data_IF_787301470357
#
_entry.id   IF_787301470357
#
_cell.length_a   1.000
_cell.length_b   1.000
_cell.length_c   1.000
_cell.angle_alpha   90.00
_cell.angle_beta   90.00
_cell.angle_gamma   90.00
#
_symmetry.space_group_name_H-M   'P 1'
#
loop_
_entity.id
_entity.type
_entity.pdbx_description
1 polymer ?
#
# COMPACT_ATOMS: atom_id res chain seq x y z
N UNK A 1 6.31 11.09 -4.10
CA UNK A 1 5.03 12.04 -4.50
C UNK A 1 4.32 12.17 -2.99
N UNK A 2 4.67 10.87 -2.01
CA UNK A 2 3.83 11.53 -0.70
C UNK A 2 4.65 12.28 -0.09
N UNK A 3 4.19 13.76 0.77
CA UNK A 3 5.37 13.73 2.04
C UNK A 3 5.24 12.91 2.69
N UNK A 4 6.50 13.03 4.09
CA UNK A 4 7.03 12.78 5.36
C UNK A 4 7.53 11.41 4.94
N UNK A 5 8.07 11.29 3.33
CA UNK A 5 9.14 10.08 2.84
C UNK A 5 10.46 11.05 2.23
N UNK A 6 11.29 10.38 2.40
CA UNK A 6 13.04 10.74 2.16
C UNK A 6 13.63 9.06 1.64
N UNK A 7 14.19 9.69 0.38
CA UNK A 7 15.01 8.42 -0.60
C UNK A 7 16.18 8.47 -0.65
N UNK A 8 17.24 7.61 -0.24
CA UNK A 8 18.72 7.45 -0.64
C UNK A 8 18.70 7.66 -2.04
N UNK A 9 20.39 7.64 -2.33
CA UNK A 9 20.78 7.69 -3.51
C UNK A 9 21.71 6.26 -3.79
N UNK A 10 22.19 5.75 -2.68
CA UNK A 10 23.14 4.75 -2.51
C UNK A 10 22.43 3.53 -0.78
N UNK A 11 21.71 4.09 -0.62
CA UNK A 11 21.22 2.83 0.61
C UNK A 11 20.91 1.67 -0.05
N UNK A 12 21.39 0.71 -0.52
CA UNK A 12 21.36 -0.36 -0.69
C UNK A 12 21.25 -1.23 -0.08
N UNK A 13 20.49 -2.25 0.16
CA UNK A 13 19.43 -3.36 0.94
C UNK A 13 19.61 -4.71 0.20
N UNK A 14 20.37 -5.75 0.44
CA UNK A 14 20.28 -6.97 -0.39
C UNK A 14 18.77 -7.63 -0.11
N UNK A 15 17.74 -8.07 -1.00
CA UNK A 15 16.46 -8.61 -1.07
C UNK A 15 16.70 -10.08 -0.87
N UNK A 16 17.43 -10.67 -2.21
CA UNK A 16 17.62 -12.05 -2.17
C UNK A 16 18.76 -12.22 -3.64
N UNK A 17 19.50 -13.15 -3.62
CA UNK A 17 20.65 -13.20 -4.43
C UNK A 17 21.28 -12.17 -4.78
N UNK A 18 21.59 -11.64 -6.12
CA UNK A 18 21.98 -10.57 -6.70
C UNK A 18 20.85 -9.04 -6.56
N UNK A 19 19.58 -9.24 -6.05
CA UNK A 19 18.65 -7.88 -6.22
C UNK A 19 18.70 -7.47 -4.97
N UNK A 20 18.85 -6.20 -5.12
CA UNK A 20 19.11 -5.42 -3.94
C UNK A 20 17.57 -4.10 -4.16
N UNK A 21 17.22 -4.12 -2.68
CA UNK A 21 16.10 -2.98 -3.32
C UNK A 21 17.07 -1.25 -2.23
N UNK A 22 16.08 -0.50 -2.67
CA UNK A 22 16.62 1.17 -1.58
C UNK A 22 15.26 1.61 -0.93
N UNK A 23 15.28 1.22 0.13
CA UNK A 23 14.22 1.22 1.03
C UNK A 23 14.28 3.01 1.40
N UNK A 24 12.60 3.19 0.78
CA UNK A 24 12.50 4.56 1.36
C UNK A 24 12.51 4.71 2.84
N UNK A 25 12.80 6.03 3.40
CA UNK A 25 12.40 6.47 4.86
C UNK A 25 11.26 7.34 5.21
N UNK A 26 10.69 6.82 5.89
CA UNK A 26 9.37 7.43 6.19
C UNK A 26 10.60 8.68 7.64
N UNK A 27 9.96 9.43 7.57
CA UNK A 27 10.84 10.71 8.51
C UNK A 27 9.74 11.80 9.22
N UNK A 28 8.20 11.76 8.73
CA UNK A 28 7.10 12.57 8.91
C UNK A 28 6.10 12.06 9.23
N UNK A 29 5.18 13.08 9.45
CA UNK A 29 3.76 12.70 8.69
C UNK A 29 3.68 12.62 7.54
N UNK A 30 2.55 11.62 6.85
CA UNK A 30 2.44 11.03 5.61
C UNK A 30 1.56 12.11 5.22
N UNK A 31 1.24 12.76 3.47
CA UNK A 31 -0.12 12.77 3.28
C UNK A 31 0.20 12.80 1.93
N UNK A 32 -0.44 12.95 0.98
CA UNK A 32 -0.49 13.08 -0.41
C UNK A 32 -1.35 14.66 -1.04
N UNK A 33 -0.19 15.06 -1.54
CA UNK A 33 -0.72 16.24 -1.99
C UNK A 33 -1.07 16.53 -3.49
N UNK A 34 -0.97 15.82 -4.33
CA UNK A 34 -1.40 15.60 -5.68
C UNK A 34 -1.79 14.35 -6.19
N UNK A 35 -2.37 13.87 -7.13
CA UNK A 35 -2.62 12.94 -8.01
C UNK A 35 -1.15 11.98 -8.10
N UNK A 36 -1.30 10.49 -8.15
CA UNK A 36 -0.10 9.78 -8.62
C UNK A 36 -0.01 9.21 -9.58
N UNK A 37 -0.75 8.53 -9.98
CA UNK A 37 -0.81 7.59 -11.34
C UNK A 37 -2.23 7.67 -11.78
N UNK A 38 -3.14 8.46 -11.38
CA UNK A 38 -4.07 8.86 -12.21
C UNK A 38 -3.79 9.38 -13.94
N UNK A 39 -2.94 10.32 -14.26
CA UNK A 39 -2.57 10.78 -15.38
C UNK A 39 -2.58 9.66 -16.19
N UNK A 40 -1.21 8.44 -16.15
CA UNK A 40 -0.99 7.42 -16.41
C UNK A 40 -1.88 6.10 -16.83
N UNK A 41 -2.81 6.07 -15.50
CA UNK A 41 -4.19 5.01 -16.04
C UNK A 41 -4.99 5.40 -16.91
N UNK A 42 -5.42 7.11 -16.68
CA UNK A 42 -6.47 7.34 -17.57
C UNK A 42 -5.70 7.43 -19.00
N UNK A 43 -4.35 7.57 -19.26
CA UNK A 43 -3.96 7.27 -20.71
C UNK A 43 -4.42 6.16 -21.10
N UNK A 44 -3.93 5.18 -20.38
CA UNK A 44 -3.62 3.35 -20.47
C UNK A 44 -4.85 3.25 -20.77
N UNK A 45 -6.24 3.90 -19.88
CA UNK A 45 -7.46 3.58 -20.64
C UNK A 45 -7.73 3.72 -21.85
N UNK A 46 -7.55 5.28 -22.36
CA UNK A 46 -8.12 5.46 -23.00
C UNK A 46 -7.46 5.25 -24.62
N UNK A 47 -6.49 3.92 -24.58
CA UNK A 47 -5.90 3.08 -25.88
C UNK A 47 -6.19 1.75 -25.81
N UNK A 48 -7.46 1.84 -25.12
CA UNK A 48 -8.18 0.48 -25.05
C UNK A 48 -9.58 0.52 -25.01
N UNK A 49 -10.70 -0.60 -25.47
CA UNK A 49 -11.81 -0.70 -24.66
C UNK A 49 -11.89 -1.65 -24.06
N UNK A 50 -11.13 -2.44 -23.50
CA UNK A 50 -10.82 -3.14 -22.66
C UNK A 50 -10.53 -2.87 -20.83
N UNK A 51 -12.16 -3.36 -19.76
CA UNK A 51 -11.10 -2.74 -18.69
C UNK A 51 -9.31 -2.47 -18.44
N UNK A 52 -8.99 -1.71 -18.00
CA UNK A 52 -7.52 -1.38 -17.54
C UNK A 52 -7.54 -0.97 -16.02
N UNK A 53 -6.59 -1.99 -15.66
CA UNK A 53 -6.27 -1.80 -13.91
C UNK A 53 -5.34 -0.36 -13.36
N UNK A 54 -6.12 0.63 -12.44
CA UNK A 54 -5.04 1.02 -11.69
C UNK A 54 -4.56 0.09 -10.71
N UNK A 55 -3.34 1.07 -10.62
CA UNK A 55 -2.30 0.70 -10.33
C UNK A 55 -1.44 0.88 -9.03
N UNK A 56 -1.85 0.98 -7.26
CA UNK A 56 -1.03 0.98 -6.10
C UNK A 56 -0.50 -0.02 -5.38
N UNK A 57 0.45 0.63 -4.51
CA UNK A 57 0.79 -0.54 -3.37
C UNK A 57 0.12 -0.09 -2.03
N UNK A 58 -0.51 -1.43 -1.60
CA UNK A 58 -1.18 -0.81 -0.15
C UNK A 58 -0.28 -0.57 1.00
N UNK A 59 -0.99 0.12 2.37
CA UNK A 59 -0.48 0.96 2.98
C UNK A 59 0.51 -0.14 4.17
N UNK A 60 0.43 -1.04 3.90
CA UNK A 60 0.94 -1.98 4.98
C UNK A 60 2.26 -2.48 4.67
N UNK A 61 2.36 -2.71 2.90
CA UNK A 61 3.58 -3.15 2.12
C UNK A 61 4.48 -1.69 1.81
N UNK A 62 3.63 -0.21 1.75
CA UNK A 62 4.39 0.81 1.94
C UNK A 62 5.27 1.19 3.12
N UNK A 63 4.62 0.93 4.20
CA UNK A 63 5.27 0.68 5.68
C UNK A 63 6.16 -0.59 5.70
N UNK A 64 6.21 -1.84 5.62
CA UNK A 64 7.17 -2.74 5.31
C UNK A 64 8.35 -2.83 4.72
N UNK A 65 8.08 -2.29 3.36
CA UNK A 65 9.22 -1.92 2.65
C UNK A 65 9.79 -0.59 2.66
N UNK A 66 9.36 0.39 3.72
CA UNK A 66 10.64 1.60 3.79
C UNK A 66 11.24 1.21 5.30
N UNK A 67 12.46 2.23 5.43
CA UNK A 67 12.44 2.37 7.26
C UNK A 67 11.37 3.01 7.59
N UNK A 68 10.71 2.42 8.58
CA UNK A 68 9.82 3.58 9.30
C UNK A 68 10.00 3.95 10.36
N UNK A 69 9.58 4.91 10.77
CA UNK A 69 10.45 5.88 11.72
C UNK A 69 9.59 5.18 13.21
N UNK A 70 11.03 5.71 14.18
CA UNK A 70 10.12 4.66 15.97
C UNK A 70 9.83 5.23 16.86
N UNK A 71 9.35 7.01 16.40
CA UNK A 71 8.68 7.96 17.52
C UNK A 71 7.11 7.38 17.54
N UNK A 72 6.44 6.69 16.62
CA UNK A 72 5.25 6.53 16.37
C UNK A 72 4.76 5.47 16.28
N UNK A 73 4.18 4.35 16.63
CA UNK A 73 3.69 2.88 16.43
C UNK A 73 3.40 3.27 14.68
N UNK A 74 3.53 1.79 14.35
CA UNK A 74 3.53 0.85 13.09
C UNK A 74 2.08 1.36 12.46
N UNK A 75 0.80 1.08 13.20
CA UNK A 75 -0.20 1.20 13.11
C UNK A 75 -0.45 2.87 12.60
N UNK A 76 0.11 3.73 13.40
CA UNK A 76 -0.40 5.10 12.74
C UNK A 76 0.24 5.61 11.94
N UNK A 77 1.32 4.88 11.25
CA UNK A 77 2.24 4.67 9.90
C UNK A 77 1.21 4.67 8.80
N UNK A 78 0.82 3.18 9.26
CA UNK A 78 0.08 2.29 8.14
C UNK A 78 -1.38 3.40 8.01
N UNK A 79 -2.19 3.87 9.05
CA UNK A 79 -3.47 4.51 8.90
C UNK A 79 -2.86 6.01 7.72
N UNK A 80 -1.17 7.08 8.54
CA UNK A 80 -1.84 8.10 7.90
C UNK A 80 -1.10 7.32 6.21
N UNK A 81 -0.70 6.04 5.83
CA UNK A 81 -0.68 5.70 4.45
C UNK A 81 -2.19 5.13 3.70
N UNK A 82 -3.13 4.86 4.59
CA UNK A 82 -3.96 4.11 4.05
C UNK A 82 -5.26 5.30 3.74
N UNK A 83 -4.90 6.80 4.33
CA UNK A 83 -5.49 7.75 4.17
C UNK A 83 -5.17 8.43 2.81
N UNK A 84 -4.07 8.85 2.62
CA UNK A 84 -2.93 9.19 1.67
C UNK A 84 -3.54 8.13 0.22
N UNK A 85 -4.02 6.99 0.57
CA UNK A 85 -3.91 6.46 -0.35
C UNK A 85 -5.38 5.77 -1.22
N UNK A 86 -6.15 6.20 0.04
CA UNK A 86 -7.41 6.41 -0.38
C UNK A 86 -8.01 7.85 -1.52
N UNK A 87 -7.29 8.32 -1.14
CA UNK A 87 -7.36 9.86 -2.15
C UNK A 87 -6.85 9.44 -3.02
N UNK A 88 -5.90 8.62 -3.47
CA UNK A 88 -5.81 8.17 -4.63
C UNK A 88 -6.59 6.98 -5.62
N UNK A 89 -7.29 6.23 -4.55
CA UNK A 89 -8.31 5.16 -5.20
C UNK A 89 -9.21 6.00 -5.80
N UNK A 90 -9.58 6.92 -4.42
CA UNK A 90 -10.87 7.92 -5.44
C UNK A 90 -10.69 8.54 -6.25
N UNK A 91 -9.53 9.12 -6.69
CA UNK A 91 -9.27 9.73 -7.91
C UNK A 91 -9.17 9.16 -9.42
N UNK A 92 -8.59 7.73 -9.02
CA UNK A 92 -8.32 6.85 -10.16
C UNK A 92 -9.77 6.84 -10.63
N UNK A 93 -10.95 6.39 -9.41
CA UNK A 93 -12.14 6.18 -9.69
C UNK A 93 -12.92 6.82 -10.37
N UNK A 94 -13.20 8.63 -9.96
CA UNK A 94 -13.21 9.50 -9.72
C UNK A 94 -12.99 10.26 -11.88
N UNK A 95 -12.09 9.10 -12.16
CA UNK A 95 -11.29 9.53 -13.56
C UNK A 95 -11.66 8.64 -14.33
N UNK A 96 -12.57 7.94 -13.89
CA UNK A 96 -13.26 6.42 -14.77
C UNK A 96 -12.18 5.02 -14.60
N UNK A 97 -11.21 4.64 -13.92
CA UNK A 97 -10.58 3.37 -13.67
C UNK A 97 -11.50 3.30 -12.62
N UNK A 98 -12.13 1.87 -13.32
CA UNK A 98 -13.30 1.70 -12.37
C UNK A 98 -12.88 0.28 -11.71
N UNK A 99 -11.50 -0.36 -12.10
CA UNK A 99 -11.01 -1.50 -11.94
C UNK A 99 -9.52 -1.18 -11.01
N UNK A 100 -9.61 -1.40 -9.79
CA UNK A 100 -8.19 -0.63 -9.15
C UNK A 100 -8.00 -1.84 -8.44
N UNK A 101 -6.21 -2.33 -8.53
CA UNK A 101 -5.47 -2.66 -7.94
C UNK A 101 -4.65 -2.16 -7.03
N UNK A 102 -4.56 -2.57 -5.30
CA UNK A 102 -3.73 -2.22 -4.48
C UNK A 102 -2.96 -3.79 -4.02
N UNK A 103 -1.63 -3.72 -4.11
CA UNK A 103 -1.12 -4.93 -3.77
C UNK A 103 -0.42 -4.44 -2.32
N UNK A 104 -0.61 -6.13 -1.69
CA UNK A 104 -0.15 -6.13 -0.33
C UNK A 104 0.45 -7.23 0.01
N UNK A 105 1.94 -7.25 -0.59
CA UNK A 105 2.27 -8.74 -0.51
C UNK A 105 3.24 -8.27 0.60
N UNK A 106 2.92 -7.43 1.34
CA UNK A 106 4.35 -7.78 2.69
C UNK A 106 3.44 -7.44 4.15
N UNK A 107 1.69 -8.17 3.50
CA UNK A 107 1.17 -8.23 4.91
C UNK A 107 1.36 -9.38 5.99
N UNK A 108 2.25 -10.24 5.23
CA UNK A 108 2.52 -11.68 6.06
C UNK A 108 3.63 -11.17 7.07
N UNK A 109 4.77 -10.41 5.86
CA UNK A 109 5.94 -10.41 6.27
C UNK A 109 5.79 -9.27 8.16
N UNK A 110 4.52 -8.80 7.87
CA UNK A 110 4.97 -7.58 8.85
C UNK A 110 4.40 -8.62 10.25
N UNK A 111 4.07 -9.75 9.70
CA UNK A 111 3.21 -10.01 11.26
C UNK A 111 4.11 -10.29 12.28
N UNK A 112 3.99 -10.44 13.23
CA UNK A 112 4.85 -10.03 14.67
C UNK A 112 4.91 -11.95 14.54
N UNK A 113 6.56 -12.07 15.64
CA UNK A 113 7.22 -13.16 15.41
C UNK A 113 6.47 -14.36 16.39
N UNK A 114 5.85 -14.12 17.42
CA UNK A 114 5.28 -14.25 18.84
C UNK A 114 3.79 -14.72 18.49
N UNK A 115 3.15 -15.40 18.76
CA UNK A 115 1.89 -15.10 19.23
C UNK A 115 1.25 -14.46 20.19
N UNK A 116 0.15 -13.77 20.52
CA UNK A 116 -0.18 -13.09 21.51
C UNK A 116 -0.60 -11.35 21.12
N UNK A 117 -0.81 -10.59 21.91
CA UNK A 117 -1.48 -9.64 21.89
C UNK A 117 -0.94 -8.45 20.70
N UNK A 118 0.45 -8.34 20.51
CA UNK A 118 1.06 -7.44 19.76
C UNK A 118 0.85 -8.19 18.03
N UNK A 119 0.50 -9.92 18.14
CA UNK A 119 0.19 -9.75 16.67
C UNK A 119 -1.48 -9.87 16.40
N UNK A 120 -2.11 -9.80 17.40
CA UNK A 120 -3.76 -9.69 17.22
C UNK A 120 -4.00 -8.71 16.73
N UNK A 121 -3.28 -7.46 17.75
CA UNK A 121 -3.09 -6.21 17.35
C UNK A 121 -3.14 -5.75 15.73
N UNK A 122 -1.91 -6.38 15.42
CA UNK A 122 -1.05 -6.73 14.13
C UNK A 122 -2.16 -7.04 12.92
N UNK A 123 -2.77 -8.20 13.31
CA UNK A 123 -4.06 -8.67 12.64
C UNK A 123 -4.95 -7.45 12.28
N UNK A 124 -5.71 -6.52 13.19
CA UNK A 124 -7.10 -5.71 12.96
C UNK A 124 -6.43 -4.87 12.43
N UNK A 125 -5.39 -4.08 12.59
CA UNK A 125 -4.58 -2.58 11.89
C UNK A 125 -4.29 -2.92 10.66
N UNK A 126 -3.73 -4.40 10.16
CA UNK A 126 -3.11 -4.14 8.78
C UNK A 126 -4.12 -4.50 7.91
N UNK A 127 -5.39 -4.78 8.37
CA UNK A 127 -6.31 -5.27 7.42
C UNK A 127 -7.30 -4.08 7.60
N UNK A 128 -7.27 -3.67 8.91
CA UNK A 128 -7.97 -1.68 8.71
C UNK A 128 -7.61 -0.74 7.52
N UNK A 129 -6.32 -0.92 7.49
CA UNK A 129 -5.16 0.45 6.50
C UNK A 129 -5.96 0.21 5.67
N UNK A 130 -5.22 -1.63 5.05
CA UNK A 130 -6.20 -1.81 3.65
C UNK A 130 -7.66 -1.69 3.44
N UNK A 131 -8.54 -1.91 4.15
CA UNK A 131 -9.74 -1.15 4.20
C UNK A 131 -10.05 -0.24 4.09
N UNK A 132 -9.38 1.06 4.71
CA UNK A 132 -9.36 2.24 4.93
C UNK A 132 -8.99 3.14 3.40
N UNK A 133 -8.26 2.32 2.97
CA UNK A 133 -7.38 2.89 1.80
C UNK A 133 -8.60 2.53 0.19
N UNK A 134 -9.25 1.79 0.44
CA UNK A 134 -10.33 0.72 -0.22
C UNK A 134 -11.96 1.08 -0.37
N UNK A 135 -12.49 1.12 1.46
CA UNK A 135 -13.74 1.83 1.00
C UNK A 135 -14.62 2.60 0.70
N UNK A 136 -13.73 3.37 -0.06
CA UNK A 136 -14.42 4.53 -0.45
C UNK A 136 -15.36 4.82 -1.52
N UNK A 137 -14.81 3.48 -3.02
CA UNK A 137 -15.38 3.13 -3.74
C UNK A 137 -16.92 2.79 -4.05
N UNK A 138 -17.06 3.05 -5.22
CA UNK A 138 -18.88 2.17 -5.05
C UNK A 138 -19.01 0.84 -5.37
N UNK A 139 -19.84 0.83 -5.28
CA UNK A 139 -20.13 -0.77 -5.55
C UNK A 139 -19.71 -1.60 -6.72
N UNK A 140 -19.85 -0.73 -7.92
CA UNK A 140 -19.58 -0.91 -9.04
C UNK A 140 -17.70 -0.88 -9.54
N UNK A 141 -17.14 -0.42 -8.49
CA UNK A 141 -15.61 0.13 -8.78
C UNK A 141 -14.87 -1.76 -8.08
N UNK A 142 -14.04 -2.10 -9.11
CA UNK A 142 -13.65 -3.72 -8.83
C UNK A 142 -12.54 -3.46 -7.87
N UNK A 143 -12.01 -3.79 -6.78
CA UNK A 143 -11.45 -3.73 -5.70
C UNK A 143 -10.00 -4.98 -6.10
N UNK A 144 -9.04 -5.58 -6.37
CA UNK A 144 -8.06 -6.28 -6.85
C UNK A 144 -6.95 -5.82 -5.54
N UNK A 145 -6.54 -7.32 -5.15
CA UNK A 145 -5.23 -7.40 -4.54
C UNK A 145 -4.47 -8.46 -4.60
N UNK A 146 -3.17 -8.54 -5.00
CA UNK A 146 -1.79 -9.34 -4.59
C UNK A 146 -0.65 -9.76 -3.44
N UNK A 147 -0.81 -10.75 -3.32
CA UNK A 147 -0.25 -11.52 -2.49
C UNK A 147 1.10 -12.17 -2.92
N UNK A 148 2.53 -12.32 -2.53
CA UNK A 148 3.40 -13.18 -2.97
C UNK A 148 4.55 -13.19 -1.92
N UNK A 149 4.92 -14.67 -2.16
CA UNK A 149 6.59 -14.91 -1.74
C UNK A 149 6.26 -14.82 0.37
N UNK A 150 5.13 -15.42 0.66
CA UNK A 150 5.07 -15.70 2.05
C UNK A 150 4.43 -16.71 2.08
N UNK A 151 4.04 -17.76 3.79
CA UNK A 151 3.10 -18.65 4.27
C UNK A 151 1.66 -17.67 4.66
N UNK A 152 0.90 -17.53 2.92
CA UNK A 152 -0.11 -16.70 3.90
C UNK A 152 -1.17 -17.09 4.65
N UNK A 153 -1.60 -16.33 5.16
CA UNK A 153 -2.77 -16.85 6.12
C UNK A 153 -4.10 -16.36 5.22
N UNK A 154 -4.80 -17.06 5.02
CA UNK A 154 -6.34 -16.73 3.94
C UNK A 154 -7.58 -16.16 4.89
N UNK A 155 -7.40 -16.39 6.28
CA UNK A 155 -8.25 -15.47 7.54
C UNK A 155 -8.01 -14.36 8.16
N UNK A 156 -6.64 -13.50 7.32
CA UNK A 156 -5.92 -12.45 7.94
C UNK A 156 -6.61 -10.90 7.24
N UNK A 157 -7.10 -11.11 5.81
CA UNK A 157 -7.52 -10.22 5.13
C UNK A 157 -9.15 -10.15 4.88
N UNK A 158 -9.53 -11.45 5.31
CA UNK A 158 -10.77 -11.06 5.47
C UNK A 158 -11.73 -9.97 6.32
#
# INVERSE_FOLDING_TARGET
KLQGYAFTTNGWVQSYGSRYVRPPIIVGDISRPEAMSVKESVYAQSLTSKPMKGMLTGPVTCLRWSFPRVDVSHETQSLQLALALRDEVNDLEAAGVTVIQVDEPAIREGLPLRAGAERSAYLEWAAQSFRVATSGVQNSTQIHSHFCYSDLDPNHIK
#
